data_IF_169304415615
#
_entry.id   IF_169304415615
#
_cell.length_a   1.000
_cell.length_b   1.000
_cell.length_c   1.000
_cell.angle_alpha   90.00
_cell.angle_beta   90.00
_cell.angle_gamma   90.00
#
_symmetry.space_group_name_H-M   'P 1'
#
loop_
_entity.id
_entity.type
_entity.pdbx_description
1 polymer ?
#
# COMPACT_ATOMS: atom_id res chain seq x y z
N UNK A 1 -37.02 -0.89 12.55
CA UNK A 1 -35.90 0.34 12.42
C UNK A 1 -36.27 1.69 12.88
N UNK A 2 -37.20 1.78 12.55
CA UNK A 2 -37.83 3.31 12.67
C UNK A 2 -37.63 3.15 14.46
N UNK A 3 -38.34 2.39 15.24
CA UNK A 3 -37.97 2.28 16.87
C UNK A 3 -36.92 2.84 17.85
N UNK A 4 -35.52 2.63 16.29
CA UNK A 4 -34.30 2.41 16.92
C UNK A 4 -33.75 3.99 16.61
N UNK A 5 -33.97 4.65 15.61
CA UNK A 5 -33.76 6.10 15.47
C UNK A 5 -34.49 6.83 16.88
N UNK A 6 -35.24 6.60 17.44
CA UNK A 6 -36.28 7.28 18.02
C UNK A 6 -35.38 7.80 19.57
N UNK A 7 -35.14 6.21 19.89
CA UNK A 7 -34.41 6.35 21.11
C UNK A 7 -32.83 6.49 21.24
N UNK A 8 -32.60 6.93 19.98
CA UNK A 8 -31.20 7.48 19.72
C UNK A 8 -31.17 9.21 19.95
N UNK A 9 -32.48 9.62 19.06
CA UNK A 9 -32.78 10.70 18.93
C UNK A 9 -33.18 11.08 20.78
N UNK A 10 -33.96 10.63 21.54
CA UNK A 10 -33.88 10.91 22.82
C UNK A 10 -33.06 11.20 23.66
N UNK A 11 -32.00 9.69 23.48
CA UNK A 11 -30.10 9.53 24.31
C UNK A 11 -29.71 11.11 23.93
N UNK A 12 -29.47 11.53 22.67
CA UNK A 12 -28.74 12.84 22.78
C UNK A 12 -29.46 14.34 22.92
N UNK A 13 -30.71 13.82 23.42
CA UNK A 13 -31.59 15.07 23.85
C UNK A 13 -31.43 15.37 26.01
N UNK A 14 -31.56 13.87 26.19
CA UNK A 14 -31.15 13.84 27.23
C UNK A 14 -29.77 14.34 28.05
N UNK A 15 -28.83 14.25 27.28
CA UNK A 15 -27.28 14.26 27.31
C UNK A 15 -27.20 15.93 27.25
N UNK A 16 -27.23 16.40 28.40
CA UNK A 16 -26.93 17.76 28.52
C UNK A 16 -24.97 18.02 28.34
N UNK A 17 -24.48 17.52 26.94
CA UNK A 17 -23.05 18.28 26.88
C UNK A 17 -23.02 19.41 27.31
N UNK A 18 -21.79 19.74 28.05
CA UNK A 18 -21.63 21.52 28.03
C UNK A 18 -22.25 21.99 26.78
N UNK A 19 -22.54 22.93 26.75
CA UNK A 19 -22.34 23.93 25.43
C UNK A 19 -21.95 24.86 25.65
N UNK A 20 -20.79 24.94 24.94
CA UNK A 20 -19.92 26.68 24.62
C UNK A 20 -19.32 27.40 25.48
N UNK A 21 -18.32 27.47 25.16
CA UNK A 21 -17.02 28.53 24.61
C UNK A 21 -17.71 28.64 23.33
N UNK A 22 -18.71 30.06 23.23
CA UNK A 22 -19.05 30.66 22.26
C UNK A 22 -17.57 31.29 21.20
N UNK A 23 -17.57 30.82 19.90
CA UNK A 23 -16.26 31.36 18.89
C UNK A 23 -17.40 32.13 18.15
N UNK A 24 -16.87 33.27 18.33
CA UNK A 24 -17.79 34.46 17.39
C UNK A 24 -17.61 33.59 16.18
N UNK A 25 -19.23 33.79 16.04
CA UNK A 25 -20.01 33.90 14.54
C UNK A 25 -19.30 35.13 13.40
N UNK A 26 -19.01 34.56 12.56
CA UNK A 26 -18.50 35.64 11.17
C UNK A 26 -19.90 35.31 10.64
N UNK A 27 -20.74 36.32 10.85
CA UNK A 27 -22.00 36.30 9.78
C UNK A 27 -21.10 36.71 8.24
N UNK A 28 -21.40 35.72 7.25
CA UNK A 28 -21.75 35.80 6.00
C UNK A 28 -22.59 35.33 5.50
N UNK A 29 -23.60 36.19 5.20
CA UNK A 29 -25.02 36.58 4.74
C UNK A 29 -25.09 35.72 3.08
N UNK A 30 -25.10 34.27 3.23
CA UNK A 30 -26.08 34.35 2.11
C UNK A 30 -26.23 32.41 1.78
N UNK A 31 -27.40 32.14 2.21
CA UNK A 31 -27.98 30.89 2.42
C UNK A 31 -27.70 30.24 1.66
N UNK A 32 -27.08 29.36 1.66
CA UNK A 32 -26.80 27.34 1.13
C UNK A 32 -25.24 27.28 1.50
N UNK A 33 -25.42 26.88 2.94
CA UNK A 33 -24.17 26.35 3.74
C UNK A 33 -24.73 25.17 4.48
N UNK A 34 -24.61 23.84 3.12
CA UNK A 34 -24.22 22.48 3.85
C UNK A 34 -23.13 22.79 4.89
N UNK A 35 -22.71 22.30 5.88
CA UNK A 35 -22.00 22.41 6.57
C UNK A 35 -20.85 21.16 6.39
N UNK A 36 -20.77 21.14 5.31
CA UNK A 36 -19.42 20.10 4.55
C UNK A 36 -18.21 20.52 6.48
N UNK A 37 -18.32 19.87 7.24
CA UNK A 37 -16.62 19.77 7.96
C UNK A 37 -15.34 19.78 6.74
N UNK A 38 -15.14 21.42 6.43
CA UNK A 38 -13.95 21.12 5.60
C UNK A 38 -13.28 19.67 5.64
N UNK A 39 -12.90 18.99 4.85
CA UNK A 39 -12.74 17.79 4.77
C UNK A 39 -11.17 18.14 5.56
N UNK A 40 -10.91 17.09 6.99
CA UNK A 40 -10.00 17.33 7.60
C UNK A 40 -9.18 16.64 6.68
N UNK A 41 -7.87 17.24 5.66
CA UNK A 41 -7.36 16.40 5.44
C UNK A 41 -5.44 16.30 6.14
N UNK A 42 -5.54 15.73 7.41
CA UNK A 42 -5.02 16.06 7.69
C UNK A 42 -3.58 15.11 7.32
N UNK A 43 -3.89 15.04 5.56
CA UNK A 43 -2.70 14.25 5.10
C UNK A 43 -2.62 15.50 3.56
N UNK A 44 -2.93 16.45 3.71
CA UNK A 44 -2.27 17.15 2.24
C UNK A 44 -0.76 17.17 2.96
N UNK A 45 -0.32 16.05 2.51
CA UNK A 45 1.33 16.39 2.51
C UNK A 45 2.11 16.91 1.60
N UNK A 46 3.11 17.60 2.06
CA UNK A 46 3.73 18.08 1.44
C UNK A 46 4.39 16.87 0.15
N UNK A 47 4.34 17.47 -1.38
CA UNK A 47 4.73 16.11 -2.43
C UNK A 47 5.60 15.79 -2.23
N UNK A 48 6.41 14.57 -1.83
CA UNK A 48 6.83 13.28 -1.52
C UNK A 48 8.05 13.63 -2.39
N UNK A 49 9.19 14.34 -2.54
CA UNK A 49 10.17 14.42 -3.39
C UNK A 49 10.72 13.05 -3.37
N UNK A 50 10.55 12.15 -4.95
CA UNK A 50 11.17 11.59 -5.36
C UNK A 50 12.69 11.46 -5.49
N UNK A 51 13.93 10.67 -4.26
CA UNK A 51 15.33 10.33 -5.03
C UNK A 51 15.64 8.94 -5.09
N UNK A 52 16.26 8.42 -5.73
CA UNK A 52 16.53 6.80 -5.95
C UNK A 52 17.49 6.95 -5.15
N UNK A 53 17.46 6.07 -4.23
CA UNK A 53 18.58 5.54 -2.88
C UNK A 53 18.11 4.62 -2.43
N UNK A 54 19.43 3.69 -2.46
CA UNK A 54 19.67 2.48 -2.33
C UNK A 54 20.93 2.38 -0.88
N UNK A 55 20.15 1.81 0.09
CA UNK A 55 20.37 1.93 1.32
C UNK A 55 20.30 0.51 2.13
N UNK A 56 21.90 0.82 3.04
CA UNK A 56 21.75 -0.43 3.75
C UNK A 56 22.20 -0.08 4.99
N UNK A 57 20.98 -0.44 6.36
CA UNK A 57 21.50 -0.15 7.91
C UNK A 57 21.53 -1.60 8.40
N UNK A 58 22.67 -1.39 8.66
CA UNK A 58 23.12 -2.44 9.93
C UNK A 58 22.96 -2.17 10.84
N UNK A 59 21.59 -3.23 11.62
CA UNK A 59 21.17 -3.16 13.40
C UNK A 59 21.61 -4.04 13.71
N UNK A 60 22.18 -3.53 14.91
CA UNK A 60 22.71 -4.48 15.97
C UNK A 60 21.93 -5.52 17.11
N UNK A 61 21.81 -6.34 16.99
CA UNK A 61 21.11 -7.38 17.46
C UNK A 61 19.79 -7.98 16.84
N UNK A 62 19.68 -7.43 15.29
CA UNK A 62 18.89 -8.08 14.47
C UNK A 62 19.53 -9.26 13.86
N UNK A 63 18.80 -10.73 13.92
CA UNK A 63 18.99 -12.18 13.51
C UNK A 63 18.76 -12.26 11.99
N UNK A 64 17.75 -11.20 11.91
CA UNK A 64 17.17 -11.52 9.78
C UNK A 64 17.81 -10.49 9.23
N UNK A 65 17.32 -10.47 8.07
CA UNK A 65 17.41 -9.24 7.27
C UNK A 65 15.83 -9.11 6.70
N UNK A 66 15.66 -7.24 6.91
CA UNK A 66 14.31 -7.21 5.40
C UNK A 66 14.96 -6.34 4.55
N UNK A 67 14.27 -6.27 3.94
CA UNK A 67 14.45 -5.53 2.47
C UNK A 67 13.37 -4.87 1.90
N UNK A 68 12.71 -4.03 1.84
CA UNK A 68 11.88 -3.01 1.51
C UNK A 68 12.53 -1.90 -0.24
N UNK A 69 11.36 -2.48 -1.37
CA UNK A 69 11.91 -1.51 -2.29
C UNK A 69 10.27 -0.85 -2.34
N UNK A 70 10.56 0.34 -2.69
CA UNK A 70 9.76 1.28 -2.86
C UNK A 70 9.60 2.01 -4.56
N UNK A 71 8.62 1.94 -5.36
CA UNK A 71 8.72 2.65 -6.85
C UNK A 71 7.17 3.51 -6.59
N UNK A 72 7.42 4.56 -7.63
CA UNK A 72 5.93 5.99 -7.61
C UNK A 72 5.04 5.10 -8.18
N UNK A 73 3.94 5.29 -7.41
CA UNK A 73 2.90 4.77 -7.84
C UNK A 73 1.65 6.00 -7.85
N UNK A 74 1.87 7.18 -8.71
CA UNK A 74 0.45 8.29 -8.74
C UNK A 74 -0.72 7.86 -8.98
N UNK A 75 -1.60 7.09 -8.44
CA UNK A 75 -3.03 6.62 -8.50
C UNK A 75 -3.77 6.86 -7.12
N UNK A 76 -5.21 7.07 -7.11
CA UNK A 76 -5.99 6.83 -5.98
C UNK A 76 -6.94 5.74 -5.90
N UNK A 77 -7.80 5.37 -4.68
CA UNK A 77 -8.73 4.81 -5.14
C UNK A 77 -10.19 5.18 -6.59
N UNK A 78 -10.00 5.99 -6.70
CA UNK A 78 -10.95 6.54 -8.17
C UNK A 78 -10.22 5.82 -9.30
N UNK A 79 -9.19 6.37 -9.17
CA UNK A 79 -8.09 6.17 -10.80
C UNK A 79 -8.84 4.71 -11.16
N UNK A 80 -9.14 4.82 -12.78
CA UNK A 80 -9.21 3.69 -13.18
C UNK A 80 -8.56 2.06 -12.98
N UNK A 81 -7.09 2.83 -12.89
CA UNK A 81 -5.72 1.55 -12.88
C UNK A 81 -6.32 0.98 -11.66
N UNK A 82 -6.55 1.49 -10.65
CA UNK A 82 -6.44 1.20 -9.04
C UNK A 82 -6.72 -0.47 -9.58
N UNK A 83 -7.95 -0.91 -9.48
CA UNK A 83 -8.31 -2.21 -9.47
C UNK A 83 -7.62 -2.84 -10.44
N UNK A 84 -6.99 -2.83 -11.46
CA UNK A 84 -6.01 -3.90 -12.72
C UNK A 84 -4.44 -4.08 -11.65
N UNK A 85 -4.03 -2.80 -11.07
CA UNK A 85 -2.95 -2.50 -10.50
C UNK A 85 -3.20 -3.69 -8.97
N UNK A 86 -4.29 -3.83 -8.19
CA UNK A 86 -4.97 -4.06 -7.44
C UNK A 86 -4.59 -5.39 -7.27
N UNK A 87 -4.98 -6.08 -8.50
CA UNK A 87 -5.30 -7.59 -9.27
C UNK A 87 -3.64 -7.91 -9.24
N UNK A 88 -2.96 -7.23 -9.92
CA UNK A 88 -1.79 -7.68 -10.33
C UNK A 88 -0.86 -7.77 -9.06
N UNK A 89 -0.93 -7.02 -7.93
CA UNK A 89 -0.42 -7.25 -6.73
C UNK A 89 -0.43 -8.78 -5.97
N UNK A 90 -1.97 -9.00 -5.91
CA UNK A 90 -2.05 -10.51 -5.25
C UNK A 90 -2.29 -11.80 -6.74
N UNK A 91 -2.01 -11.31 -8.27
CA UNK A 91 -1.23 -12.61 -8.58
C UNK A 91 0.51 -12.77 -8.46
N UNK A 92 1.07 -11.80 -7.95
CA UNK A 92 2.11 -11.66 -7.71
C UNK A 92 2.18 -12.33 -6.20
N UNK A 93 1.60 -11.82 -4.94
CA UNK A 93 1.45 -12.31 -3.53
C UNK A 93 1.15 -14.03 -4.17
N UNK A 94 0.75 -14.27 -4.86
CA UNK A 94 0.39 -16.07 -5.07
C UNK A 94 1.73 -17.00 -5.38
N UNK A 95 2.47 -16.02 -5.61
CA UNK A 95 4.22 -16.87 -5.99
C UNK A 95 5.00 -16.60 -4.91
N UNK A 96 4.07 -16.21 -3.40
CA UNK A 96 5.10 -15.63 -2.08
C UNK A 96 5.59 -17.43 -1.97
N UNK A 97 5.13 -18.46 -1.92
CA UNK A 97 5.73 -20.01 -1.94
C UNK A 97 6.62 -20.19 -2.86
N UNK A 98 7.10 -19.67 -3.57
CA UNK A 98 8.34 -19.83 -4.58
C UNK A 98 9.34 -19.17 -3.81
N UNK A 99 9.05 -18.00 -3.31
CA UNK A 99 10.55 -17.76 -2.41
C UNK A 99 10.56 -18.37 -1.55
N UNK A 100 9.76 -18.81 -0.52
CA UNK A 100 9.76 -18.93 0.92
C UNK A 100 9.87 -20.96 0.64
N UNK A 101 9.76 -21.49 -0.38
CA UNK A 101 10.11 -23.00 -0.67
C UNK A 101 11.76 -23.03 -0.74
N UNK A 102 12.15 -22.15 -1.55
CA UNK A 102 13.61 -21.77 -1.67
C UNK A 102 14.77 -21.50 -0.59
N UNK A 103 13.70 -20.93 0.41
CA UNK A 103 14.21 -20.36 1.88
C UNK A 103 14.90 -19.41 2.26
N UNK A 104 14.54 -18.32 0.97
CA UNK A 104 15.07 -16.74 0.67
C UNK A 104 14.38 -15.87 1.84
N UNK A 105 13.30 -16.42 1.68
CA UNK A 105 12.91 -14.97 3.12
C UNK A 105 11.25 -16.08 3.85
N UNK A 106 10.84 -16.16 4.64
CA UNK A 106 9.65 -15.98 5.26
C UNK A 106 8.50 -15.57 4.75
N UNK A 107 8.67 -14.29 5.07
CA UNK A 107 7.75 -12.86 4.83
C UNK A 107 7.58 -12.50 3.36
N UNK A 108 7.23 -12.23 2.35
CA UNK A 108 6.88 -11.48 1.11
C UNK A 108 6.06 -10.76 1.51
N UNK A 109 5.54 -9.63 0.77
CA UNK A 109 4.98 -8.35 0.70
C UNK A 109 4.74 -7.87 -0.87
N UNK A 110 3.73 -7.84 -1.61
CA UNK A 110 3.61 -6.58 -2.18
C UNK A 110 2.28 -5.49 -2.14
N UNK A 111 3.01 -4.68 -2.03
CA UNK A 111 1.17 -3.73 -1.25
C UNK A 111 1.24 -2.36 -1.91
N UNK A 112 0.14 -1.55 -2.17
CA UNK A 112 -0.06 -0.49 -2.61
C UNK A 112 -0.36 0.66 -1.49
N UNK A 113 0.49 1.65 -1.16
CA UNK A 113 0.58 2.42 -0.52
C UNK A 113 -0.05 3.80 -1.33
N UNK A 114 -1.49 3.94 -1.51
CA UNK A 114 -2.33 4.77 -2.10
C UNK A 114 -1.93 6.05 -1.11
N UNK A 115 -1.54 6.27 -0.05
CA UNK A 115 -1.40 7.99 0.51
C UNK A 115 0.03 8.09 0.28
N UNK A 116 1.15 7.60 0.13
CA UNK A 116 1.84 7.53 -0.36
C UNK A 116 2.11 7.70 -1.44
N UNK A 117 1.37 7.34 -2.26
CA UNK A 117 1.73 7.03 -3.74
C UNK A 117 2.68 6.31 -4.78
N UNK A 118 2.66 5.04 -3.91
CA UNK A 118 4.27 3.67 -3.94
C UNK A 118 3.58 2.43 -4.03
N UNK A 119 4.16 1.72 -4.94
CA UNK A 119 4.15 0.35 -4.63
C UNK A 119 5.03 -0.28 -4.09
N UNK A 120 4.72 -0.72 -3.17
CA UNK A 120 5.90 -2.04 -1.62
C UNK A 120 6.17 -2.87 -2.03
N UNK A 121 7.01 -3.05 -2.38
CA UNK A 121 7.90 -4.76 -2.86
C UNK A 121 8.62 -4.90 -1.07
N UNK A 122 7.77 -5.85 -0.34
CA UNK A 122 8.94 -6.27 0.96
C UNK A 122 9.25 -7.47 1.18
N UNK A 123 10.22 -8.27 2.14
CA UNK A 123 10.70 -8.86 2.46
C UNK A 123 11.02 -8.73 3.77
N UNK A 124 10.33 -9.92 4.60
CA UNK A 124 10.90 -10.27 6.36
C UNK A 124 11.31 -11.53 6.41
N UNK A 125 12.37 -11.65 7.51
CA UNK A 125 13.19 -12.46 8.10
C UNK A 125 13.98 -13.06 7.12
N UNK A 126 14.54 -12.36 6.05
CA UNK A 126 15.11 -13.32 4.89
C UNK A 126 16.51 -13.29 5.50
N UNK A 127 16.74 -14.54 4.93
CA UNK A 127 18.30 -15.27 5.21
C UNK A 127 19.01 -15.41 3.46
N UNK A 128 18.43 -14.68 2.54
CA UNK A 128 18.55 -14.58 0.89
C UNK A 128 18.28 -13.19 1.03
N UNK A 129 18.07 -12.04 1.44
CA UNK A 129 17.53 -11.03 0.17
C UNK A 129 18.24 -11.16 -1.17
N UNK A 130 18.73 -11.19 -1.23
CA UNK A 130 19.11 -10.40 -2.68
C UNK A 130 18.90 -11.74 -3.74
N UNK A 131 18.86 -12.87 -3.14
CA UNK A 131 18.37 -13.87 -3.96
C UNK A 131 17.01 -14.09 -4.02
N UNK A 132 16.11 -13.83 -2.86
CA UNK A 132 14.91 -13.24 -3.07
C UNK A 132 14.34 -12.60 -3.95
N UNK A 133 15.14 -11.27 -3.95
CA UNK A 133 14.64 -10.12 -5.13
C UNK A 133 14.72 -10.20 -6.49
N UNK A 134 15.78 -10.98 -6.20
CA UNK A 134 16.09 -11.60 -7.65
C UNK A 134 15.41 -12.79 -8.27
N UNK A 135 14.66 -13.42 -7.83
CA UNK A 135 13.24 -14.32 -8.01
C UNK A 135 12.16 -13.30 -8.05
N UNK A 136 12.09 -12.29 -7.45
CA UNK A 136 11.27 -11.24 -7.72
C UNK A 136 10.97 -10.48 -9.40
N UNK A 137 12.63 -9.97 -9.54
CA UNK A 137 12.90 -9.52 -10.92
C UNK A 137 12.62 -10.22 -12.03
N UNK A 138 12.78 -11.68 -12.01
CA UNK A 138 12.49 -12.60 -12.86
C UNK A 138 11.58 -13.27 -13.44
N UNK A 139 10.05 -13.11 -12.01
CA UNK A 139 8.94 -12.59 -11.91
C UNK A 139 8.58 -11.71 -13.23
N UNK A 140 8.67 -10.31 -12.29
CA UNK A 140 8.77 -8.87 -13.59
C UNK A 140 9.32 -9.30 -15.33
N UNK A 141 10.55 -10.10 -15.10
CA UNK A 141 11.23 -10.21 -16.68
C UNK A 141 10.22 -11.39 -17.20
N UNK A 142 9.71 -12.44 -16.73
CA UNK A 142 9.14 -13.58 -17.69
C UNK A 142 7.56 -13.32 -18.03
N UNK A 143 7.21 -12.13 -17.08
CA UNK A 143 5.48 -11.18 -17.15
C UNK A 143 6.07 -10.97 -18.90
N UNK A 144 6.79 -9.95 -18.88
CA UNK A 144 7.24 -8.85 -19.96
C UNK A 144 7.50 -9.68 -21.26
N UNK A 145 8.34 -11.08 -20.67
CA UNK A 145 8.71 -11.78 -22.23
C UNK A 145 7.39 -12.36 -22.84
N UNK A 146 6.48 -12.86 -21.81
CA UNK A 146 5.29 -13.72 -22.33
C UNK A 146 3.72 -13.60 -21.37
N UNK A 147 3.24 -12.18 -21.86
CA UNK A 147 2.24 -11.85 -20.22
C UNK A 147 1.26 -12.87 -20.64
N UNK A 148 0.87 -13.24 -21.63
CA UNK A 148 -0.21 -13.96 -21.64
C UNK A 148 -0.51 -15.83 -21.25
N UNK A 149 0.72 -15.62 -20.96
CA UNK A 149 1.42 -16.99 -20.09
C UNK A 149 1.45 -16.68 -18.45
N UNK A 150 1.68 -15.79 -18.33
CA UNK A 150 2.08 -14.90 -17.07
C UNK A 150 0.25 -14.71 -15.90
N UNK A 151 -0.54 -13.74 -16.98
CA UNK A 151 -1.60 -13.42 -16.59
C UNK A 151 -2.69 -14.08 -17.03
N UNK A 152 -2.80 -15.39 -16.89
CA UNK A 152 -3.93 -16.01 -17.20
C UNK A 152 -5.58 -15.81 -16.88
N UNK A 153 -6.71 -16.11 -17.40
CA UNK A 153 -8.03 -15.99 -17.17
C UNK A 153 -8.12 -16.57 -15.23
N UNK A 154 -7.34 -17.77 -15.32
CA UNK A 154 -7.84 -18.37 -13.99
C UNK A 154 -7.05 -17.27 -13.18
N UNK A 155 -5.78 -16.67 -12.94
CA UNK A 155 -4.61 -16.00 -12.05
C UNK A 155 -5.93 -15.10 -11.65
N UNK A 156 -6.25 -14.14 -12.99
CA UNK A 156 -7.09 -13.14 -12.67
C UNK A 156 -8.43 -13.16 -11.92
N UNK A 157 -9.20 -14.39 -12.06
CA UNK A 157 -10.18 -14.67 -11.34
C UNK A 157 -10.27 -15.28 -10.24
N UNK A 158 -8.92 -15.81 -9.94
CA UNK A 158 -8.41 -16.02 -8.38
C UNK A 158 -8.29 -14.90 -7.63
N UNK A 159 -7.19 -13.70 -8.27
CA UNK A 159 -6.91 -12.59 -7.32
C UNK A 159 -8.57 -11.79 -7.31
N UNK A 160 -9.49 -11.72 -8.26
CA UNK A 160 -10.77 -11.37 -8.13
C UNK A 160 -11.29 -11.91 -7.20
N UNK A 161 -11.21 -13.33 -6.49
CA UNK A 161 -11.96 -13.76 -5.92
C UNK A 161 -10.90 -13.54 -4.06
N UNK A 162 -9.98 -13.74 -4.26
CA UNK A 162 -9.36 -13.05 -2.83
C UNK A 162 -9.93 -11.14 -2.87
N UNK A 163 -9.96 -10.67 -3.46
CA UNK A 163 -10.51 -9.32 -3.32
C UNK A 163 -12.19 -8.92 -2.77
N UNK A 164 -13.00 -10.11 -3.83
CA UNK A 164 -14.30 -10.17 -2.71
C UNK A 164 -14.40 -10.87 -1.90
N UNK A 165 -12.97 -12.04 -1.47
CA UNK A 165 -13.15 -12.41 -0.29
C UNK A 165 -13.28 -11.14 1.34
N UNK A 166 -12.02 -10.35 0.92
CA UNK A 166 -11.21 -9.41 1.33
C UNK A 166 -12.73 -8.43 1.90
N UNK A 167 -13.40 -8.00 0.47
CA UNK A 167 -14.33 -7.46 1.14
C UNK A 167 -15.26 -7.96 1.99
N UNK A 168 -15.66 -9.11 1.89
CA UNK A 168 -16.96 -9.53 2.51
C UNK A 168 -16.13 -10.14 4.42
N UNK A 169 -15.05 -10.42 4.64
CA UNK A 169 -14.21 -10.61 5.18
C UNK A 169 -14.37 -9.45 6.54
N UNK A 170 -14.02 -8.67 6.01
CA UNK A 170 -13.94 -7.13 6.51
C UNK A 170 -15.61 -6.70 7.09
N UNK A 171 -16.57 -7.11 6.69
CA UNK A 171 -17.91 -7.07 6.89
C UNK A 171 -18.55 -8.13 7.71
N UNK A 172 -17.56 -8.91 8.38
CA UNK A 172 -18.29 -9.99 8.88
C UNK A 172 -18.51 -10.13 10.54
N UNK A 173 -18.73 -8.36 11.19
CA UNK A 173 -18.94 -8.39 12.50
C UNK A 173 -18.97 -6.92 12.70
N UNK A 174 -20.27 -6.60 13.79
CA UNK A 174 -20.91 -4.44 13.60
C UNK A 174 -19.01 -4.00 14.17
N UNK A 175 -18.18 -4.59 15.06
CA UNK A 175 -16.93 -4.10 15.15
C UNK A 175 -16.06 -3.47 13.55
N UNK A 176 -16.04 -4.76 13.17
CA UNK A 176 -15.40 -4.51 10.92
C UNK A 176 -16.53 -3.39 10.55
N UNK A 177 -17.48 -3.63 10.49
CA UNK A 177 -18.04 -2.60 9.58
C UNK A 177 -17.91 -1.09 9.88
N UNK A 178 -18.17 -1.01 11.23
CA UNK A 178 -17.87 0.44 12.31
C UNK A 178 -16.13 0.84 11.81
N UNK A 179 -15.38 0.01 11.90
CA UNK A 179 -13.84 0.47 11.82
C UNK A 179 -13.71 0.79 10.39
N UNK A 180 -14.29 -0.36 9.36
CA UNK A 180 -14.58 -0.02 7.87
C UNK A 180 -14.51 1.28 7.50
N UNK A 181 -16.40 1.43 7.74
CA UNK A 181 -16.93 2.76 7.84
C UNK A 181 -15.59 3.97 8.11
N UNK A 182 -15.20 4.41 9.39
CA UNK A 182 -13.98 5.02 10.19
C UNK A 182 -13.32 5.30 8.82
N UNK A 183 -12.50 4.24 8.89
CA UNK A 183 -11.49 4.07 7.67
C UNK A 183 -11.79 4.83 6.27
N UNK A 184 -12.78 3.92 5.51
CA UNK A 184 -13.44 5.10 4.64
C UNK A 184 -13.48 6.17 4.89
N UNK A 185 -14.03 6.93 5.40
CA UNK A 185 -13.69 8.35 5.30
C UNK A 185 -12.59 9.03 5.79
N UNK A 186 -11.35 8.47 6.10
CA UNK A 186 -9.96 9.07 6.10
C UNK A 186 -9.14 8.42 4.85
N UNK A 187 -9.58 7.13 4.29
CA UNK A 187 -9.50 6.78 2.40
C UNK A 187 -10.35 8.05 1.43
N UNK A 188 -10.82 9.44 2.21
CA UNK A 188 -11.58 10.27 1.39
C UNK A 188 -12.63 9.28 0.20
N UNK A 189 -13.35 8.76 0.71
CA UNK A 189 -14.18 8.10 0.48
C UNK A 189 -15.66 8.61 1.22
N UNK A 190 -16.29 8.81 0.65
CA UNK A 190 -17.85 9.35 1.29
C UNK A 190 -18.76 8.68 2.13
N UNK A 191 -18.80 7.48 1.47
CA UNK A 191 -19.33 6.41 2.24
C UNK A 191 -19.22 5.27 1.74
N UNK A 192 -19.82 3.86 2.10
CA UNK A 192 -19.58 2.50 2.01
C UNK A 192 -19.89 1.94 0.46
N UNK A 193 -20.79 2.79 -0.10
CA UNK A 193 -21.15 2.80 -1.36
C UNK A 193 -20.05 2.41 -2.92
N UNK A 194 -19.04 3.63 -2.28
CA UNK A 194 -17.73 3.52 -2.86
C UNK A 194 -17.48 2.07 -3.27
N UNK A 195 -17.16 1.25 -1.94
CA UNK A 195 -16.66 0.22 -1.93
C UNK A 195 -17.08 -0.94 -2.70
N UNK A 196 -18.67 -0.82 -2.90
CA UNK A 196 -18.94 -1.47 -3.55
C UNK A 196 -19.21 -1.49 -5.31
N UNK A 197 -18.83 -0.43 -5.57
CA UNK A 197 -18.10 0.25 -6.51
C UNK A 197 -16.59 -0.04 -7.28
N UNK A 198 -16.01 0.06 -6.07
CA UNK A 198 -14.78 -0.92 -6.41
C UNK A 198 -15.06 -2.48 -6.48
N UNK A 199 -15.69 -3.12 -5.62
CA UNK A 199 -15.69 -4.27 -6.33
C UNK A 199 -16.24 -5.08 -7.60
N UNK A 200 -17.10 -4.01 -7.71
CA UNK A 200 -17.77 -3.94 -9.23
C UNK A 200 -16.38 -3.87 -10.74
N UNK A 201 -15.80 -3.00 -10.18
CA UNK A 201 -14.07 -2.74 -10.90
C UNK A 201 -13.34 -3.69 -10.70
N UNK A 202 -12.96 -4.39 -9.86
CA UNK A 202 -12.56 -5.55 -9.84
C UNK A 202 -13.08 -6.44 -10.77
N UNK A 203 -14.21 -7.00 -10.74
CA UNK A 203 -14.94 -7.83 -12.01
C UNK A 203 -14.71 -7.35 -12.79
N UNK A 204 -14.84 -6.34 -13.47
CA UNK A 204 -14.92 -6.19 -14.87
C UNK A 204 -13.35 -5.88 -15.47
N UNK A 205 -12.15 -5.74 -14.51
CA UNK A 205 -11.00 -6.05 -15.13
C UNK A 205 -10.65 -7.02 -16.10
N UNK A 206 -9.76 -6.93 -17.13
CA UNK A 206 -9.54 -7.35 -18.50
C UNK A 206 -7.86 -7.91 -18.02
N UNK A 207 -7.88 -8.85 -19.28
CA UNK A 207 -6.44 -9.62 -18.42
C UNK A 207 -5.27 -8.60 -19.45
N UNK A 208 -5.89 -7.13 -20.74
CA UNK A 208 -5.15 -6.84 -21.13
C UNK A 208 -4.97 -5.32 -20.09
N UNK A 209 -5.91 -5.71 -19.45
CA UNK A 209 -5.90 -3.60 -18.23
C UNK A 209 -4.79 -3.94 -17.62
N UNK A 210 -4.99 -5.41 -16.93
CA UNK A 210 -3.75 -5.69 -16.34
C UNK A 210 -2.56 -5.44 -16.25
N UNK A 211 -2.12 -6.14 -18.21
CA UNK A 211 -1.04 -6.03 -18.74
C UNK A 211 -0.56 -4.67 -18.86
N UNK A 212 -1.44 -3.91 -19.48
CA UNK A 212 -1.22 -2.44 -19.35
C UNK A 212 -0.74 -1.86 -18.26
N UNK A 213 -1.22 -2.38 -17.09
CA UNK A 213 -0.78 -1.53 -16.12
C UNK A 213 0.71 -2.35 -15.24
N UNK A 214 0.84 -3.25 -16.00
CA UNK A 214 2.28 -3.99 -15.45
C UNK A 214 3.27 -3.21 -16.05
N UNK A 215 3.03 -2.69 -17.41
CA UNK A 215 3.89 -1.93 -18.44
C UNK A 215 4.22 -0.80 -17.35
N UNK A 216 3.18 -0.16 -17.12
CA UNK A 216 2.98 1.41 -16.41
C UNK A 216 3.63 1.80 -15.05
N UNK A 217 3.14 0.88 -14.71
CA UNK A 217 3.49 0.65 -12.85
C UNK A 217 4.79 -0.73 -12.26
N UNK A 218 4.75 -1.96 -12.43
CA UNK A 218 5.48 -2.36 -11.78
C UNK A 218 6.61 -2.43 -13.05
N UNK A 219 7.16 -2.19 -13.83
CA UNK A 219 8.14 -2.39 -14.72
C UNK A 219 9.30 -1.27 -14.03
N UNK A 220 8.64 -0.64 -13.25
CA UNK A 220 9.40 0.26 -12.35
C UNK A 220 10.67 0.11 -11.33
N UNK A 221 10.30 -1.23 -11.00
CA UNK A 221 10.74 -2.12 -10.22
C UNK A 221 12.07 -2.39 -10.30
N UNK A 222 12.61 -2.98 -12.02
CA UNK A 222 13.12 -3.01 -12.80
C UNK A 222 14.27 -1.84 -13.38
N UNK A 223 13.70 -0.80 -13.37
CA UNK A 223 13.74 0.58 -13.37
C UNK A 223 15.18 1.36 -11.98
N UNK A 224 15.90 2.53 -12.20
CA UNK A 224 16.77 2.60 -11.86
C UNK A 224 16.07 3.45 -10.61
N UNK A 225 15.15 4.52 -11.21
CA UNK A 225 14.38 5.07 -10.09
C UNK A 225 13.30 4.85 -9.37
N UNK A 226 13.64 3.80 -8.07
CA UNK A 226 13.62 3.04 -7.02
C UNK A 226 14.50 3.74 -5.57
N UNK A 227 13.42 3.30 -4.40
CA UNK A 227 13.95 3.78 -3.62
C UNK A 227 14.54 2.07 -2.49
N UNK A 228 15.49 1.72 -2.25
CA UNK A 228 15.94 -0.06 -1.67
C UNK A 228 16.43 0.47 -0.68
N UNK A 229 15.80 -0.04 0.74
CA UNK A 229 16.15 -0.02 1.74
C UNK A 229 16.04 -1.56 2.68
N UNK A 230 17.35 -1.68 2.95
CA UNK A 230 17.87 -2.97 3.57
C UNK A 230 18.18 -2.94 4.90
N UNK A 231 17.71 -3.35 6.22
CA UNK A 231 17.86 -3.74 6.94
C UNK A 231 18.66 -4.74 7.24
N UNK A 232 19.96 -5.46 8.33
CA UNK A 232 21.42 -6.33 7.81
C UNK A 232 21.27 -6.31 9.08
N UNK A 233 21.50 -7.38 9.32
CA UNK A 233 22.48 -8.22 10.38
C UNK A 233 24.08 -7.43 10.12
N UNK A 234 25.03 -6.83 10.93
CA UNK A 234 25.88 -6.26 11.03
C UNK A 234 27.39 -7.75 10.20
N UNK A 235 27.15 -8.52 10.56
CA UNK A 235 28.06 -9.59 10.28
C UNK A 235 27.25 -10.00 9.01
N UNK A 236 26.28 -10.10 8.30
CA UNK A 236 26.29 -10.32 6.95
C UNK A 236 25.82 -9.15 5.76
N UNK A 237 26.84 -7.75 6.11
CA UNK A 237 26.90 -6.71 5.39
C UNK A 237 27.19 -6.64 4.14
N UNK A 238 28.27 -7.03 4.75
CA UNK A 238 29.26 -6.78 3.25
C UNK A 238 29.36 -8.15 2.17
N UNK A 239 29.05 -9.53 2.94
CA UNK A 239 28.23 -10.73 2.02
C UNK A 239 27.19 -9.87 1.56
N UNK A 240 26.48 -9.55 1.71
CA UNK A 240 24.90 -8.96 0.82
C UNK A 240 25.36 -7.70 -0.18
N UNK A 241 26.52 -6.58 0.42
CA UNK A 241 26.86 -5.93 -0.60
C UNK A 241 27.22 -6.59 -1.94
N UNK A 242 28.09 -7.89 -1.50
CA UNK A 242 28.64 -8.40 -2.94
C UNK A 242 28.08 -9.05 -3.66
N UNK A 243 26.77 -9.59 -2.58
CA UNK A 243 25.85 -10.41 -3.41
C UNK A 243 25.13 -9.44 -4.68
N UNK A 244 24.18 -8.68 -4.22
CA UNK A 244 23.72 -7.67 -4.61
C UNK A 244 24.55 -7.08 -6.37
N UNK A 245 25.61 -5.97 -6.03
CA UNK A 245 26.79 -6.17 -6.80
C UNK A 245 26.59 -7.28 -8.10
N UNK A 246 27.01 -8.05 -7.70
CA UNK A 246 26.99 -9.44 -8.60
C UNK A 246 26.17 -9.68 -8.97
N UNK A 247 24.66 -9.92 -8.65
CA UNK A 247 23.61 -10.33 -8.87
C UNK A 247 22.90 -9.37 -9.76
N UNK A 248 23.03 -8.13 -9.01
CA UNK A 248 21.75 -7.45 -9.36
C UNK A 248 22.37 -5.86 -9.78
N UNK A 249 23.73 -6.15 -10.13
CA UNK A 249 24.48 -4.89 -10.52
C UNK A 249 23.90 -3.29 -9.92
N UNK A 250 23.92 -3.37 -8.43
CA UNK A 250 23.43 -2.56 -7.63
C UNK A 250 24.40 -2.58 -7.11
N UNK A 251 24.60 -0.82 -6.24
CA UNK A 251 25.48 -0.16 -5.45
C UNK A 251 24.97 -0.33 -4.13
N UNK A 252 24.93 -0.52 -2.97
CA UNK A 252 24.35 -0.30 -1.49
C UNK A 252 25.27 1.13 -1.28
N UNK A 253 24.54 2.17 -0.09
CA UNK A 253 25.31 2.78 0.13
C UNK A 253 25.13 2.40 1.89
N UNK A 254 25.57 2.23 2.94
CA UNK A 254 26.01 2.04 3.89
C UNK A 254 25.36 3.29 5.27
N UNK A 255 24.74 3.17 5.74
CA UNK A 255 23.99 4.66 6.66
C UNK A 255 23.87 3.41 7.93
N UNK A 256 24.66 4.73 8.96
CA UNK A 256 24.45 3.98 10.41
C UNK A 256 22.97 4.29 11.06
N UNK A 257 22.37 3.07 11.58
CA UNK A 257 21.03 3.69 12.00
C UNK A 257 21.01 5.24 13.32
N UNK A 258 22.33 5.34 13.41
CA UNK A 258 22.32 6.85 14.26
C UNK A 258 22.80 8.34 13.34
N UNK A 259 22.54 7.55 11.90
CA UNK A 259 22.77 9.09 11.17
C UNK A 259 21.35 8.76 10.43
N UNK A 260 20.19 8.61 10.40
CA UNK A 260 18.95 8.82 10.16
C UNK A 260 18.22 9.81 10.93
N UNK A 261 18.41 11.09 10.70
CA UNK A 261 17.22 11.88 10.99
C UNK A 261 16.33 12.53 10.28
N UNK A 262 14.96 12.35 10.65
CA UNK A 262 14.16 13.32 10.26
C UNK A 262 14.33 14.24 10.50
N UNK A 263 14.47 14.91 9.57
CA UNK A 263 14.40 16.34 9.10
C UNK A 263 12.57 16.89 9.41
N UNK A 264 12.43 17.47 10.72
CA UNK A 264 10.72 17.92 10.65
C UNK A 264 10.93 19.39 10.51
N UNK A 265 11.77 19.74 9.93
CA UNK A 265 11.82 21.55 9.81
C UNK A 265 11.99 22.16 8.50
N UNK A 266 11.49 20.95 7.29
CA UNK A 266 11.97 21.64 6.00
C UNK A 266 10.55 22.06 5.81
N UNK A 267 10.34 23.42 6.11
CA UNK A 267 9.31 24.72 5.84
C UNK A 267 9.03 24.89 4.30
#
# INVERSE_FOLDING_TARGET
VSKISDTWAQYVSQCKLPCEKKRKHIDTDNGESVHYLPYFQPLERTPTVWSPVMIQIPMKGQDSNTLLQYVPLQINFKHPDFAPVALLCDIFHSKEGEIRTKGYAYGFSLNLDIVRGVLIFGLTEATSPVKALNEFYKWLQRLEADPHKVITQFALETACSTEVYDYFSTKCTPTDVISENVTTLFKGLPNLQESLVLLDRYKNCTIELVIECYYRYFKKFLEPQKLLVLTTNPNSCESIQSEMKSLLDVDLNIVDFQDIWIDYNKD
#
